data_IF_660553077057
#
_entry.id   IF_660553077057
#
_cell.length_a   1.000
_cell.length_b   1.000
_cell.length_c   1.000
_cell.angle_alpha   90.00
_cell.angle_beta   90.00
_cell.angle_gamma   90.00
#
_symmetry.space_group_name_H-M   'P 1'
#
loop_
_entity.id
_entity.type
_entity.pdbx_description
1 polymer ?
#
# COMPACT_ATOMS: atom_id res chain seq x y z
N UNK A 1 13.60 16.62 27.52
CA UNK A 1 14.80 15.64 26.83
C UNK A 1 13.84 14.96 25.59
N UNK A 2 14.09 14.83 24.94
CA UNK A 2 13.23 14.26 23.55
C UNK A 2 14.27 12.70 23.39
N UNK A 3 13.37 11.57 24.07
CA UNK A 3 13.65 10.61 23.00
C UNK A 3 13.16 10.39 21.68
N UNK A 4 14.52 9.58 20.75
CA UNK A 4 13.51 8.96 19.50
C UNK A 4 13.75 8.01 19.65
N UNK A 5 12.75 6.72 19.14
CA UNK A 5 12.64 5.18 19.56
C UNK A 5 12.46 4.97 17.37
N UNK A 6 13.73 4.67 16.92
CA UNK A 6 13.79 4.12 15.54
C UNK A 6 13.78 2.81 15.30
N UNK A 7 12.42 2.14 14.51
CA UNK A 7 12.15 1.19 14.10
C UNK A 7 12.21 0.53 12.69
N UNK A 8 12.48 -0.61 12.70
CA UNK A 8 12.70 -1.48 11.39
C UNK A 8 11.76 -2.67 11.65
N UNK A 9 10.97 -2.89 10.38
CA UNK A 9 10.23 -4.20 10.76
C UNK A 9 10.79 -4.78 9.67
N UNK A 10 10.97 -6.17 9.44
CA UNK A 10 10.84 -6.88 8.40
C UNK A 10 9.57 -7.48 8.20
N UNK A 11 9.25 -8.02 6.89
CA UNK A 11 8.21 -8.31 6.81
C UNK A 11 8.65 -9.87 5.68
N UNK A 12 8.23 -10.94 6.49
CA UNK A 12 8.91 -12.80 5.72
C UNK A 12 8.24 -12.38 4.41
N UNK A 13 8.91 -13.50 3.96
CA UNK A 13 7.85 -13.71 2.40
C UNK A 13 7.44 -15.66 2.79
N UNK A 14 6.39 -15.51 3.27
CA UNK A 14 5.21 -16.78 3.61
C UNK A 14 4.91 -17.22 2.14
N UNK A 15 5.37 -18.59 1.52
CA UNK A 15 5.17 -18.88 0.37
C UNK A 15 4.37 -20.11 0.99
N UNK A 16 2.92 -20.71 0.69
CA UNK A 16 2.52 -21.69 0.80
C UNK A 16 3.17 -22.47 -0.26
N UNK A 17 4.29 -23.42 -0.50
CA UNK A 17 4.23 -24.32 -0.88
C UNK A 17 5.02 -25.35 -0.09
N UNK A 18 5.47 -26.85 -0.76
CA UNK A 18 5.95 -27.71 -0.08
C UNK A 18 7.62 -27.54 0.29
N UNK A 19 8.35 -26.76 -0.30
CA UNK A 19 9.85 -26.11 -0.23
C UNK A 19 9.88 -25.36 1.06
N UNK A 20 9.19 -25.59 2.32
CA UNK A 20 8.72 -24.84 3.79
C UNK A 20 10.81 -24.22 4.04
N UNK A 21 11.76 -25.77 4.05
CA UNK A 21 12.42 -25.57 5.14
C UNK A 21 13.68 -23.88 4.15
N UNK A 22 13.84 -24.45 3.00
CA UNK A 22 14.69 -23.64 1.99
C UNK A 22 14.35 -22.29 1.70
N UNK A 23 13.21 -21.81 2.06
CA UNK A 23 12.36 -20.86 2.26
C UNK A 23 12.33 -20.13 3.82
N UNK A 24 12.77 -20.75 4.54
CA UNK A 24 13.09 -20.52 5.78
C UNK A 24 14.33 -19.85 6.17
N UNK A 25 15.13 -20.96 5.55
CA UNK A 25 16.49 -20.38 5.60
C UNK A 25 17.34 -19.12 4.87
N UNK A 26 16.64 -18.77 3.73
CA UNK A 26 16.43 -17.72 3.28
C UNK A 26 16.07 -16.12 3.71
N UNK A 27 14.85 -16.90 4.34
CA UNK A 27 14.16 -15.31 5.26
C UNK A 27 15.17 -15.39 6.40
N UNK A 28 15.52 -15.97 6.83
CA UNK A 28 16.61 -15.56 8.34
C UNK A 28 17.59 -15.00 8.04
N UNK A 29 18.13 -15.38 6.41
CA UNK A 29 19.55 -14.43 6.11
C UNK A 29 18.98 -13.30 5.96
N UNK A 30 17.64 -13.05 5.03
CA UNK A 30 17.18 -11.90 4.97
C UNK A 30 17.00 -10.94 5.95
N UNK A 31 16.71 -11.39 6.50
CA UNK A 31 16.27 -10.48 7.72
C UNK A 31 17.71 -10.15 8.73
N UNK A 32 18.36 -11.39 8.92
CA UNK A 32 19.60 -10.69 9.04
C UNK A 32 20.22 -9.47 8.57
N UNK A 33 20.20 -9.50 7.00
CA UNK A 33 21.13 -8.74 6.09
C UNK A 33 19.83 -7.22 6.25
N UNK A 34 19.27 -7.47 6.58
CA UNK A 34 18.21 -6.11 6.34
C UNK A 34 17.73 -5.34 7.40
N UNK A 35 18.42 -5.88 8.44
CA UNK A 35 19.06 -5.07 10.05
C UNK A 35 19.78 -4.66 9.59
N UNK A 36 20.90 -5.52 9.46
CA UNK A 36 22.21 -4.79 9.46
C UNK A 36 22.48 -3.92 8.47
N UNK A 37 21.95 -3.76 7.57
CA UNK A 37 21.89 -2.35 6.29
C UNK A 37 21.05 -1.27 7.37
N UNK A 38 19.99 -1.55 8.09
CA UNK A 38 19.32 -0.83 8.41
C UNK A 38 20.14 0.23 9.66
N UNK A 39 20.74 -0.65 10.62
CA UNK A 39 21.83 -0.39 11.62
C UNK A 39 23.27 0.61 10.98
N UNK A 40 23.91 0.14 9.71
CA UNK A 40 24.74 0.85 8.63
C UNK A 40 24.34 2.18 8.31
N UNK A 41 23.04 2.42 7.83
CA UNK A 41 22.43 3.57 7.74
C UNK A 41 21.98 4.64 8.15
N UNK A 42 21.66 4.37 9.52
CA UNK A 42 21.71 5.00 10.94
C UNK A 42 23.60 5.68 11.24
N UNK A 43 24.79 4.65 10.73
CA UNK A 43 25.83 5.87 11.30
C UNK A 43 26.14 7.09 10.91
N UNK A 44 25.36 6.98 9.57
CA UNK A 44 25.51 8.27 8.78
C UNK A 44 24.82 9.61 9.65
N UNK A 45 24.29 8.98 10.30
CA UNK A 45 23.36 10.41 11.20
C UNK A 45 24.35 10.19 12.25
N UNK A 46 24.33 11.86 13.35
CA UNK A 46 25.09 12.49 14.66
C UNK A 46 23.83 12.76 15.73
N UNK A 47 23.96 11.08 16.21
CA UNK A 47 22.45 10.76 17.44
C UNK A 47 23.27 11.57 18.71
N UNK A 48 24.75 11.77 19.13
CA UNK A 48 25.27 11.91 20.01
C UNK A 48 24.64 12.55 21.03
N UNK A 49 23.79 14.07 21.01
CA UNK A 49 23.03 14.81 21.72
C UNK A 49 21.28 14.28 21.67
N UNK A 50 21.45 13.37 21.87
CA UNK A 50 19.76 12.42 21.22
C UNK A 50 19.71 11.27 21.85
N UNK A 51 18.84 11.13 23.31
CA UNK A 51 18.39 9.62 24.00
C UNK A 51 17.83 8.66 22.76
N UNK A 52 18.91 7.95 21.63
CA UNK A 52 17.77 7.24 20.64
C UNK A 52 18.25 5.55 21.07
N UNK A 53 16.54 4.84 20.71
CA UNK A 53 16.57 3.67 20.50
C UNK A 53 16.17 3.17 19.37
N UNK A 54 16.67 2.00 19.36
CA UNK A 54 17.08 1.15 17.70
C UNK A 54 16.27 -0.08 18.45
N UNK A 55 15.06 -0.67 17.49
CA UNK A 55 14.28 -1.86 17.76
C UNK A 55 13.94 -2.51 16.53
N UNK A 56 14.34 -3.88 16.35
CA UNK A 56 13.59 -4.32 14.76
C UNK A 56 12.68 -5.46 15.13
N UNK A 57 11.86 -5.53 14.60
CA UNK A 57 10.68 -6.18 13.95
C UNK A 57 10.41 -7.02 13.01
N UNK A 58 10.05 -8.65 13.25
CA UNK A 58 9.71 -9.24 12.33
C UNK A 58 8.00 -9.11 12.05
N UNK A 59 7.63 -9.24 11.03
CA UNK A 59 5.98 -9.49 10.51
C UNK A 59 5.54 -8.38 9.67
N UNK A 60 4.30 -8.05 9.82
CA UNK A 60 3.53 -6.92 8.93
C UNK A 60 3.61 -5.81 9.52
N UNK A 61 4.25 -4.93 8.69
CA UNK A 61 5.13 -3.59 9.56
C UNK A 61 3.77 -2.95 9.89
N UNK A 62 2.67 -2.76 9.09
CA UNK A 62 1.68 -1.54 9.23
C UNK A 62 0.95 -1.88 11.15
N UNK A 63 0.81 -3.23 11.25
CA UNK A 63 0.55 -3.69 12.62
C UNK A 63 1.28 -3.35 14.06
N UNK A 64 2.69 -4.19 12.96
CA UNK A 64 3.90 -3.59 14.69
C UNK A 64 3.92 -2.57 14.79
N UNK A 65 3.79 -1.24 13.64
CA UNK A 65 3.84 0.18 13.76
C UNK A 65 2.94 0.64 14.99
N UNK A 66 1.66 -0.06 14.72
CA UNK A 66 0.54 0.36 15.57
C UNK A 66 0.69 -0.10 17.08
N UNK A 67 1.08 -1.51 17.30
CA UNK A 67 1.31 -1.84 18.00
C UNK A 67 2.35 -1.36 19.09
N UNK A 68 3.19 -0.67 18.42
CA UNK A 68 4.44 -0.13 19.16
C UNK A 68 4.17 1.45 19.74
N UNK A 69 3.37 1.82 18.68
CA UNK A 69 2.65 3.17 19.06
C UNK A 69 2.01 2.92 20.12
N UNK A 70 0.97 1.87 20.54
CA UNK A 70 0.23 1.63 21.54
C UNK A 70 0.79 1.06 22.74
N UNK A 71 2.03 0.69 22.93
CA UNK A 71 2.83 0.17 24.21
C UNK A 71 3.63 1.79 24.09
N UNK A 72 4.41 2.29 23.82
CA UNK A 72 5.27 3.16 24.15
C UNK A 72 4.29 5.07 23.70
N UNK A 73 3.36 4.56 23.46
CA UNK A 73 2.22 6.48 23.56
C UNK A 73 3.50 7.20 23.12
N UNK A 74 4.13 7.53 21.83
CA UNK A 74 4.56 8.48 21.29
C UNK A 74 4.12 10.10 20.82
N UNK A 75 4.60 10.75 21.40
CA UNK A 75 4.06 11.76 21.34
C UNK A 75 4.06 12.43 19.83
N UNK A 76 4.70 12.22 18.77
CA UNK A 76 4.87 11.98 17.49
C UNK A 76 5.66 11.14 16.59
N UNK A 77 4.61 10.81 15.72
CA UNK A 77 5.69 9.87 14.91
C UNK A 77 5.88 10.09 13.38
N UNK A 78 7.15 9.92 13.07
CA UNK A 78 7.98 10.32 12.08
C UNK A 78 8.10 8.68 10.92
N UNK A 79 6.99 8.69 9.52
CA UNK A 79 7.11 7.95 8.77
C UNK A 79 7.57 8.28 7.28
N UNK A 80 7.67 7.77 6.99
CA UNK A 80 8.46 8.20 5.24
C UNK A 80 6.88 7.93 4.39
N UNK A 81 6.37 8.89 3.40
CA UNK A 81 5.59 8.65 2.34
C UNK A 81 5.43 7.25 1.26
N UNK A 82 6.81 6.68 1.30
CA UNK A 82 7.08 5.52 0.32
C UNK A 82 7.87 4.38 0.90
N UNK A 83 7.48 3.24 0.39
CA UNK A 83 8.96 2.37 0.68
C UNK A 83 9.78 1.93 -0.40
N UNK A 84 10.63 0.99 0.00
CA UNK A 84 11.67 -0.19 -1.18
C UNK A 84 10.85 -0.50 -2.57
N UNK A 85 9.74 -0.75 -2.68
CA UNK A 85 9.41 -1.21 -3.61
C UNK A 85 9.38 -0.03 -4.97
N UNK A 86 9.99 0.77 -4.79
CA UNK A 86 10.06 2.07 -6.07
C UNK A 86 9.24 2.04 -7.01
N UNK A 87 7.81 1.89 -6.33
CA UNK A 87 6.73 2.51 -7.39
C UNK A 87 6.83 4.13 -7.27
N UNK A 88 7.48 4.70 -8.33
CA UNK A 88 7.42 6.24 -8.38
C UNK A 88 5.84 6.72 -8.75
N UNK A 89 4.88 5.92 -8.59
CA UNK A 89 3.60 6.19 -8.56
C UNK A 89 2.96 6.60 -7.84
N UNK A 90 2.95 6.05 -6.82
CA UNK A 90 2.14 6.06 -5.20
C UNK A 90 3.05 7.26 -4.49
N UNK A 91 2.20 8.31 -4.32
CA UNK A 91 2.42 9.42 -2.89
C UNK A 91 2.84 9.24 -1.84
N UNK A 92 1.69 8.31 -1.22
CA UNK A 92 1.73 7.36 0.25
C UNK A 92 1.93 5.90 0.07
N UNK A 93 2.72 5.62 0.64
CA UNK A 93 2.96 3.84 0.38
C UNK A 93 2.13 3.25 1.42
N UNK A 94 1.57 1.86 1.42
CA UNK A 94 0.43 1.50 1.64
C UNK A 94 0.33 0.74 3.27
N UNK A 95 1.51 1.39 3.61
CA UNK A 95 2.01 0.67 5.03
C UNK A 95 1.49 2.08 5.70
N UNK A 96 2.00 3.17 5.23
CA UNK A 96 1.50 4.76 5.80
C UNK A 96 0.35 5.07 5.77
N UNK A 97 -0.55 4.58 4.68
CA UNK A 97 -1.87 4.72 4.67
C UNK A 97 -2.64 3.77 5.87
N UNK A 98 -2.35 2.90 6.11
CA UNK A 98 -3.30 1.93 7.14
C UNK A 98 -2.39 2.92 8.39
N UNK A 99 -0.94 3.20 8.35
CA UNK A 99 -0.61 3.78 9.67
C UNK A 99 -1.55 4.77 10.24
N UNK A 100 -1.83 5.65 9.02
CA UNK A 100 -1.93 7.21 9.22
C UNK A 100 -3.75 7.40 9.51
N UNK A 101 -4.29 6.26 9.61
CA UNK A 101 -5.68 5.80 9.57
C UNK A 101 -5.93 5.31 10.66
N UNK A 102 -5.14 5.33 11.63
CA UNK A 102 -5.04 4.04 12.87
C UNK A 102 -4.57 5.23 14.36
N UNK A 103 -3.79 5.93 13.80
CA UNK A 103 -2.30 6.35 14.68
C UNK A 103 -3.53 7.28 15.79
N UNK A 104 -3.11 6.97 17.21
CA UNK A 104 -3.40 8.07 18.12
C UNK A 104 -2.96 9.38 18.24
N UNK A 105 -1.66 9.51 18.08
CA UNK A 105 -0.86 10.72 18.02
C UNK A 105 -0.73 11.27 17.08
N UNK A 106 0.14 12.80 16.89
CA UNK A 106 0.56 13.18 15.67
C UNK A 106 1.37 12.80 15.10
N UNK A 107 1.47 13.05 13.91
CA UNK A 107 2.45 12.33 12.92
C UNK A 107 2.94 13.34 11.68
N UNK A 108 3.90 13.19 11.38
CA UNK A 108 5.04 13.88 10.45
C UNK A 108 4.90 12.73 9.15
N UNK A 109 4.58 13.21 7.95
CA UNK A 109 4.52 12.50 7.12
C UNK A 109 6.13 12.87 6.51
N UNK A 110 6.84 12.25 5.94
CA UNK A 110 8.35 12.88 5.06
C UNK A 110 7.93 12.95 3.10
N UNK A 111 7.43 13.62 2.90
CA UNK A 111 7.94 14.29 1.28
C UNK A 111 6.80 15.83 1.61
N UNK A 112 7.94 16.65 0.37
CA UNK A 112 7.90 17.99 0.25
C UNK A 112 6.22 18.33 0.32
N UNK A 113 5.94 19.40 1.31
CA UNK A 113 4.96 19.98 1.71
C UNK A 113 3.91 20.10 0.59
N UNK A 114 2.68 20.00 0.98
CA UNK A 114 1.64 20.71 0.01
C UNK A 114 1.22 19.88 -1.53
N UNK A 115 1.57 18.64 -1.97
CA UNK A 115 1.00 18.19 -3.12
C UNK A 115 -0.12 16.80 -2.62
N UNK A 116 -0.52 16.77 -1.30
CA UNK A 116 -1.11 15.23 -1.15
C UNK A 116 -2.42 15.95 -1.21
N UNK A 117 -3.27 16.60 -0.71
CA UNK A 117 -4.83 17.30 -0.15
C UNK A 117 -5.18 17.57 -1.77
N UNK A 118 -4.48 18.84 -2.27
CA UNK A 118 -4.87 18.92 -3.44
C UNK A 118 -4.92 18.29 -4.84
N UNK A 119 -3.60 17.11 -4.71
CA UNK A 119 -3.21 15.83 -5.80
C UNK A 119 -4.22 14.79 -5.35
N UNK A 120 -4.60 14.97 -4.06
CA UNK A 120 -5.71 13.63 -4.46
C UNK A 120 -7.25 13.68 -4.93
N UNK A 121 -7.54 15.39 -4.42
CA UNK A 121 -8.91 15.53 -5.28
C UNK A 121 -8.81 15.75 -6.39
N UNK A 122 -7.54 16.35 -6.99
CA UNK A 122 -7.38 16.58 -8.65
C UNK A 122 -7.44 14.89 -9.07
N UNK A 123 -6.79 14.18 -8.45
CA UNK A 123 -6.47 12.72 -9.17
C UNK A 123 -8.20 11.90 -8.94
N UNK A 124 -8.92 11.76 -8.02
CA UNK A 124 -10.34 11.60 -7.86
C UNK A 124 -10.68 11.87 -9.11
N UNK A 125 -10.68 13.09 -9.33
CA UNK A 125 -11.91 13.80 -10.33
C UNK A 125 -11.26 13.83 -11.77
N UNK A 126 -9.78 12.95 -11.90
CA UNK A 126 -9.14 12.71 -13.14
C UNK A 126 -9.37 11.42 -13.24
N UNK A 127 -10.22 10.61 -12.43
CA UNK A 127 -9.81 8.95 -12.33
C UNK A 127 -11.47 8.87 -12.78
N UNK A 128 -12.74 9.69 -11.94
CA UNK A 128 -13.85 9.61 -12.44
C UNK A 128 -14.17 10.31 -13.75
N UNK A 129 -13.92 11.56 -13.91
CA UNK A 129 -13.44 11.75 -15.77
C UNK A 129 -13.36 10.99 -16.75
N UNK A 130 -12.04 10.25 -16.79
CA UNK A 130 -11.65 9.06 -17.75
C UNK A 130 -12.26 7.87 -17.56
N UNK A 131 -12.68 7.75 -16.57
CA UNK A 131 -13.84 6.86 -16.22
C UNK A 131 -15.19 6.80 -16.94
N UNK A 132 -16.04 7.77 -16.59
CA UNK A 132 -17.23 8.43 -17.25
C UNK A 132 -16.67 8.82 -18.76
N UNK A 133 -16.03 8.93 -19.10
CA UNK A 133 -15.37 8.98 -20.91
C UNK A 133 -15.73 8.14 -21.29
N UNK A 134 -14.74 7.00 -21.01
CA UNK A 134 -14.65 5.59 -21.10
C UNK A 134 -15.58 4.93 -21.35
N UNK A 135 -16.72 5.04 -20.38
CA UNK A 135 -18.30 4.20 -20.61
C UNK A 135 -19.43 4.95 -21.42
N UNK A 136 -18.95 6.20 -21.80
CA UNK A 136 -19.96 6.73 -22.26
C UNK A 136 -19.31 6.50 -24.15
N UNK A 137 -17.89 6.56 -24.39
CA UNK A 137 -17.23 6.65 -25.79
C UNK A 137 -17.83 4.63 -25.97
N UNK A 138 -17.96 3.90 -24.75
CA UNK A 138 -17.87 2.35 -25.00
C UNK A 138 -19.59 2.32 -25.49
N UNK A 139 -20.20 2.85 -25.03
CA UNK A 139 -22.51 3.13 -24.78
C UNK A 139 -22.16 3.83 -26.49
N UNK A 140 -21.04 4.52 -27.25
CA UNK A 140 -21.48 5.16 -28.19
C UNK A 140 -20.50 4.12 -29.10
N UNK A 141 -19.94 2.82 -28.90
CA UNK A 141 -19.14 2.46 -29.87
C UNK A 141 -17.57 2.73 -30.06
N UNK A 142 -17.14 3.36 -29.68
CA UNK A 142 -15.79 4.08 -29.76
C UNK A 142 -15.01 3.22 -28.99
N UNK A 143 -15.02 2.16 -29.26
CA UNK A 143 -14.09 0.55 -28.37
C UNK A 143 -12.95 1.34 -28.26
N UNK A 144 -11.83 1.66 -29.22
CA UNK A 144 -10.48 1.73 -28.86
C UNK A 144 -9.98 3.06 -27.68
N UNK A 145 -10.94 3.99 -28.20
CA UNK A 145 -10.75 5.48 -27.67
C UNK A 145 -11.40 5.06 -26.29
N UNK A 146 -12.20 4.47 -25.97
CA UNK A 146 -12.69 3.87 -23.89
C UNK A 146 -11.38 3.02 -23.75
N UNK A 147 -10.62 2.53 -24.04
CA UNK A 147 -9.53 1.82 -24.03
C UNK A 147 -8.70 2.24 -23.91
N UNK A 148 -8.40 3.70 -24.41
CA UNK A 148 -7.49 4.51 -24.26
C UNK A 148 -7.45 5.24 -22.59
N UNK A 149 -8.60 5.58 -22.33
CA UNK A 149 -9.43 6.04 -21.27
C UNK A 149 -8.96 5.23 -19.92
N UNK A 150 -9.30 4.15 -20.16
CA UNK A 150 -9.46 3.22 -18.90
C UNK A 150 -8.06 2.93 -18.53
N UNK A 151 -7.41 2.80 -19.55
CA UNK A 151 -5.67 2.92 -19.41
C UNK A 151 -5.29 3.79 -18.68
N UNK A 152 -5.88 5.48 -18.71
CA UNK A 152 -5.61 6.15 -18.41
C UNK A 152 -6.08 6.08 -16.91
N UNK A 153 -6.81 5.95 -16.67
CA UNK A 153 -7.75 5.55 -15.40
C UNK A 153 -6.47 4.21 -14.43
N UNK A 154 -6.28 2.93 -15.35
CA UNK A 154 -5.42 1.89 -14.47
C UNK A 154 -4.36 2.50 -14.19
N UNK A 155 -3.67 3.39 -14.99
CA UNK A 155 -2.01 3.94 -14.43
C UNK A 155 -2.18 5.28 -13.66
N UNK A 156 -3.46 6.01 -13.18
CA UNK A 156 -3.71 6.52 -11.99
C UNK A 156 -4.45 5.12 -10.55
N UNK A 157 -4.81 4.40 -10.99
CA UNK A 157 -5.23 3.41 -9.97
C UNK A 157 -5.68 2.25 -10.38
N UNK A 158 -4.60 1.36 -9.96
CA UNK A 158 -5.01 -0.16 -10.60
C UNK A 158 -5.77 -1.15 -9.91
N UNK A 159 -5.71 -0.42 -8.96
CA UNK A 159 -7.08 -1.25 -8.01
C UNK A 159 -8.76 -0.38 -7.93
N UNK A 160 -8.85 0.34 -9.04
CA UNK A 160 -10.36 1.18 -9.52
C UNK A 160 -11.42 0.11 -10.11
N UNK A 161 -11.87 -0.52 -9.44
CA UNK A 161 -13.38 -1.33 -9.84
C UNK A 161 -14.02 -1.23 -11.23
N UNK A 162 -14.62 -0.10 -11.00
CA UNK A 162 -15.23 0.42 -12.34
C UNK A 162 -14.40 0.59 -13.23
N UNK A 163 -13.05 0.75 -13.40
CA UNK A 163 -11.85 1.01 -14.49
C UNK A 163 -11.86 -0.40 -14.45
N UNK A 164 -11.45 -1.52 -14.09
CA UNK A 164 -11.17 -3.22 -13.96
C UNK A 164 -12.52 -3.43 -14.74
N UNK A 165 -13.69 -3.54 -14.47
CA UNK A 165 -14.75 -3.66 -15.16
C UNK A 165 -15.48 -3.10 -16.71
N UNK A 166 -14.69 -1.71 -16.72
CA UNK A 166 -14.38 -1.45 -18.72
C UNK A 166 -13.90 -2.01 -18.79
N UNK A 167 -12.76 -2.14 -18.61
CA UNK A 167 -11.83 -3.09 -19.41
C UNK A 167 -12.18 -4.35 -19.83
N UNK A 168 -12.33 -4.78 -18.76
CA UNK A 168 -13.54 -6.21 -19.32
C UNK A 168 -14.07 -5.98 -20.17
N UNK A 169 -15.13 -5.26 -20.11
CA UNK A 169 -16.26 -5.38 -21.21
C UNK A 169 -15.34 -4.77 -22.58
N UNK A 170 -14.38 -3.48 -22.79
CA UNK A 170 -13.95 -3.49 -23.87
C UNK A 170 -13.23 -4.87 -24.37
N UNK A 171 -12.64 -5.52 -23.46
CA UNK A 171 -12.14 -6.73 -24.27
C UNK A 171 -12.75 -7.95 -24.62
N UNK A 172 -14.05 -7.89 -24.00
CA UNK A 172 -14.88 -8.68 -24.65
C UNK A 172 -15.36 -8.46 -25.48
N UNK A 173 -15.66 -7.18 -26.39
CA UNK A 173 -16.15 -6.36 -27.63
C UNK A 173 -15.24 -6.81 -28.77
N UNK A 174 -13.97 -6.38 -28.06
CA UNK A 174 -12.52 -7.16 -28.94
C UNK A 174 -12.21 -8.70 -29.09
N UNK A 175 -13.02 -9.50 -28.42
CA UNK A 175 -13.07 -10.98 -28.17
C UNK A 175 -11.94 -11.41 -27.86
N UNK A 176 -11.14 -10.73 -27.10
CA UNK A 176 -10.11 -10.92 -26.33
C UNK A 176 -10.36 -11.48 -24.58
N UNK A 177 -11.02 -13.01 -24.97
CA UNK A 177 -12.06 -13.30 -23.61
C UNK A 177 -11.35 -13.93 -22.67
N UNK A 178 -9.83 -13.78 -23.05
CA UNK A 178 -8.67 -14.08 -22.01
C UNK A 178 -8.57 -13.37 -21.57
N UNK A 179 -8.20 -11.85 -21.72
CA UNK A 179 -7.27 -10.62 -20.72
C UNK A 179 -9.29 -10.14 -20.24
N UNK A 180 -10.64 -10.15 -21.01
CA UNK A 180 -11.45 -9.69 -20.37
C UNK A 180 -11.81 -10.61 -18.77
N UNK A 181 -11.21 -11.86 -18.78
CA UNK A 181 -11.68 -13.13 -17.79
C UNK A 181 -10.54 -12.20 -16.36
N UNK A 182 -9.44 -11.94 -17.16
CA UNK A 182 -8.16 -11.17 -16.41
C UNK A 182 -8.50 -10.10 -15.37
N UNK A 183 -9.64 -9.25 -15.82
CA UNK A 183 -9.60 -7.76 -15.39
C UNK A 183 -11.20 -8.05 -14.87
N UNK A 184 -11.65 -8.95 -14.76
CA UNK A 184 -12.98 -9.48 -14.09
C UNK A 184 -12.57 -10.34 -12.59
N UNK A 185 -11.32 -10.94 -13.29
CA UNK A 185 -10.46 -11.31 -11.64
C UNK A 185 -10.26 -10.22 -10.39
N UNK A 186 -9.24 -9.75 -11.77
CA UNK A 186 -8.85 -8.46 -10.86
C UNK A 186 -9.84 -7.77 -9.89
N UNK A 187 -11.01 -7.51 -10.54
CA UNK A 187 -11.89 -6.60 -9.68
C UNK A 187 -12.80 -7.70 -8.93
N UNK A 188 -12.66 -8.95 -8.87
CA UNK A 188 -13.00 -9.83 -7.48
C UNK A 188 -12.30 -10.14 -6.88
N UNK A 189 -11.07 -9.79 -6.73
CA UNK A 189 -9.85 -10.14 -5.64
C UNK A 189 -9.82 -8.85 -5.24
N UNK A 190 -9.85 -7.79 -6.02
CA UNK A 190 -9.69 -6.46 -5.10
C UNK A 190 -11.15 -6.42 -3.96
N UNK A 191 -12.09 -6.38 -4.55
CA UNK A 191 -13.65 -6.38 -3.66
C UNK A 191 -13.36 -7.41 -2.30
N UNK A 192 -12.88 -8.71 -3.21
CA UNK A 192 -12.28 -9.40 -1.44
C UNK A 192 -11.48 -9.27 -0.79
N UNK A 193 -10.73 -8.88 -1.23
CA UNK A 193 -9.75 -7.93 -0.25
C UNK A 193 -9.94 -6.85 0.77
N UNK A 194 -11.17 -5.44 -0.02
CA UNK A 194 -12.10 -5.15 0.69
C UNK A 194 -12.95 -5.78 1.67
N UNK A 195 -13.52 -6.80 1.49
CA UNK A 195 -14.70 -7.14 2.33
C UNK A 195 -14.15 -8.19 2.78
N UNK A 196 -13.37 -8.44 3.07
CA UNK A 196 -12.12 -9.50 4.14
C UNK A 196 -11.93 -8.54 5.07
N UNK A 197 -11.44 -7.68 4.68
CA UNK A 197 -10.47 -6.59 5.49
C UNK A 197 -11.93 -5.44 6.36
N UNK A 198 -12.69 -5.31 5.65
CA UNK A 198 -14.56 -4.98 6.93
C UNK A 198 -14.59 -5.85 7.19
N UNK A 199 -14.78 -6.97 6.79
CA UNK A 199 -15.35 -8.03 8.69
C UNK A 199 -14.53 -8.69 9.15
N UNK A 200 -12.97 -8.34 8.96
CA UNK A 200 -12.39 -8.56 9.72
C UNK A 200 -12.10 -7.56 10.67
N UNK A 201 -12.27 -6.42 10.70
CA UNK A 201 -12.61 -5.25 11.46
C UNK A 201 -13.78 -4.86 12.43
N UNK A 202 -14.72 -5.50 11.43
CA UNK A 202 -16.32 -5.58 12.30
C UNK A 202 -16.06 -6.99 13.08
N UNK A 203 -15.55 -7.30 12.74
CA UNK A 203 -15.24 -9.14 13.96
C UNK A 203 -14.31 -8.55 15.39
N UNK A 204 -13.48 -7.78 14.85
CA UNK A 204 -11.79 -7.24 15.53
C UNK A 204 -13.42 -6.04 16.88
N UNK A 205 -14.31 -5.71 16.00
CA UNK A 205 -14.88 -4.68 17.09
C UNK A 205 -15.66 -5.29 18.26
N UNK A 206 -16.25 -6.47 17.20
CA UNK A 206 -17.17 -7.28 18.11
C UNK A 206 -16.82 -8.49 18.66
N UNK A 207 -15.72 -9.05 18.71
CA UNK A 207 -14.99 -9.85 19.15
C UNK A 207 -13.31 -9.33 19.70
N UNK A 208 -13.44 -8.84 20.82
CA UNK A 208 -11.86 -8.50 21.19
C UNK A 208 -11.46 -9.89 21.50
N UNK A 209 -10.23 -10.19 20.62
CA UNK A 209 -9.62 -11.36 21.02
C UNK A 209 -8.06 -11.07 21.57
#
# INVERSE_FOLDING_TARGET
DAEVNMMSVFEPIDVYTEELDFICEQNDQLLEDYFIKFDDSLKNFNLKNITARKTHKSGVPYANILITIAKYKPDLLIIGTTGKTGLAKILIGSVTEKVIREVPCSFITTKSENLIELQMESKIKDIEYHCKNGNELLTDGYIDEALEQFHICLDLNNMHIPTLYGLASVYELKGDLSKAKMFRFMASDVINRLWDGSIERDIRKHYTI
#
